data_IF_904203637985
#
_entry.id   IF_904203637985
#
_cell.length_a   1.000
_cell.length_b   1.000
_cell.length_c   1.000
_cell.angle_alpha   90.00
_cell.angle_beta   90.00
_cell.angle_gamma   90.00
#
_symmetry.space_group_name_H-M   'P 1'
#
loop_
_entity.id
_entity.type
_entity.pdbx_description
1 polymer ?
#
# COMPACT_ATOMS: atom_id res chain seq x y z
N UNK A 1 -4.99 -4.09 -3.04
CA UNK A 1 -4.21 -4.87 -3.61
C UNK A 1 -5.09 -6.08 -4.56
N UNK A 2 -5.24 -6.02 -5.41
CA UNK A 2 -6.23 -7.40 -6.94
C UNK A 2 -6.19 -8.77 -5.63
N UNK A 3 -4.82 -9.38 -4.93
CA UNK A 3 -5.05 -10.91 -4.53
C UNK A 3 -5.95 -10.62 -3.56
N UNK A 4 -5.56 -9.27 -2.24
CA UNK A 4 -6.33 -8.80 -1.71
C UNK A 4 -7.51 -9.05 -1.15
N UNK A 5 -8.22 -8.58 -2.28
CA UNK A 5 -9.47 -8.14 -2.32
C UNK A 5 -10.12 -9.80 -3.17
N UNK A 6 -9.42 -10.43 -3.91
CA UNK A 6 -9.70 -11.93 -4.55
C UNK A 6 -9.52 -13.01 -3.39
N UNK A 7 -9.05 -12.76 -2.45
CA UNK A 7 -8.80 -13.91 -1.16
C UNK A 7 -9.80 -13.27 -0.15
N UNK A 8 -9.71 -12.03 0.36
CA UNK A 8 -11.05 -11.78 1.54
C UNK A 8 -12.43 -11.57 1.12
N UNK A 9 -12.53 -11.59 -0.40
CA UNK A 9 -14.36 -11.65 -0.65
C UNK A 9 -14.79 -12.89 -0.63
N UNK A 10 -14.11 -13.94 -0.31
CA UNK A 10 -14.56 -15.01 -0.21
C UNK A 10 -14.77 -15.83 1.23
N UNK A 11 -14.46 -14.42 1.84
CA UNK A 11 -15.06 -14.61 3.36
C UNK A 11 -15.71 -13.63 3.94
N UNK A 12 -15.70 -12.20 3.64
CA UNK A 12 -15.81 -10.74 4.32
C UNK A 12 -16.68 -10.20 2.81
N UNK A 13 -17.61 -9.40 3.76
CA UNK A 13 -18.49 -8.39 2.61
C UNK A 13 -17.49 -6.67 3.05
N UNK A 14 -16.62 -6.86 1.59
CA UNK A 14 -15.20 -6.16 2.00
C UNK A 14 -15.69 -4.45 1.52
N UNK A 15 -14.83 -3.60 2.32
CA UNK A 15 -15.24 -2.21 1.72
C UNK A 15 -13.80 -1.74 1.88
N UNK A 16 -13.34 -1.41 1.08
CA UNK A 16 -12.14 -0.68 0.83
C UNK A 16 -11.90 0.68 0.82
N UNK A 17 -11.28 0.95 1.71
CA UNK A 17 -11.04 2.57 2.10
C UNK A 17 -9.59 2.65 1.14
N UNK A 18 -9.75 3.76 0.30
CA UNK A 18 -8.82 4.19 -0.22
C UNK A 18 -7.98 5.71 0.29
N UNK A 19 -7.33 5.47 1.63
CA UNK A 19 -7.06 6.88 1.98
C UNK A 19 -4.92 6.55 2.07
N UNK A 20 -4.23 7.47 1.26
CA UNK A 20 -2.95 7.23 0.92
C UNK A 20 -2.40 8.29 0.75
N UNK A 21 -2.32 9.25 1.65
CA UNK A 21 -1.69 10.89 1.92
C UNK A 21 -0.42 10.96 1.94
N UNK A 22 0.20 9.66 2.02
CA UNK A 22 1.15 9.22 1.42
C UNK A 22 1.94 9.81 -0.08
N UNK A 23 0.75 9.35 -1.05
CA UNK A 23 0.91 9.47 -2.72
C UNK A 23 1.06 10.90 -2.76
N UNK A 24 1.83 12.07 -2.84
CA UNK A 24 2.23 13.14 -2.98
C UNK A 24 2.34 13.96 -4.04
N UNK A 25 1.94 13.40 -5.39
CA UNK A 25 1.47 13.95 -6.75
C UNK A 25 0.16 13.40 -6.93
N UNK A 26 -0.09 14.78 -7.06
CA UNK A 26 -2.53 14.56 -7.27
C UNK A 26 -2.44 12.91 -8.18
N UNK A 27 -1.76 13.26 -9.67
CA UNK A 27 -1.89 12.75 -10.88
C UNK A 27 -1.74 11.06 -11.03
N UNK A 28 -0.93 10.86 -9.86
CA UNK A 28 -0.19 9.34 -9.25
C UNK A 28 -1.40 9.21 -7.97
N UNK A 29 -2.43 9.89 -7.74
CA UNK A 29 -3.32 10.00 -6.47
C UNK A 29 -4.22 9.36 -7.11
N UNK A 30 -5.00 10.22 -8.46
CA UNK A 30 -6.01 9.79 -8.73
C UNK A 30 -6.04 8.54 -10.26
N UNK A 31 -4.77 8.51 -10.61
CA UNK A 31 -4.29 7.05 -11.48
C UNK A 31 -4.50 5.89 -10.78
N UNK A 32 -3.90 5.94 -9.25
CA UNK A 32 -4.19 5.01 -8.54
C UNK A 32 -5.70 4.59 -7.74
N UNK A 33 -6.10 5.50 -7.66
CA UNK A 33 -7.38 5.23 -7.33
C UNK A 33 -8.46 5.23 -8.25
N UNK A 34 -8.28 5.53 -9.79
CA UNK A 34 -9.31 5.14 -10.60
C UNK A 34 -9.08 3.98 -11.56
N UNK A 35 -7.73 3.29 -10.62
CA UNK A 35 -7.35 1.88 -11.28
C UNK A 35 -7.78 0.79 -10.28
N UNK A 36 -7.77 1.06 -8.99
CA UNK A 36 -8.96 0.33 -7.98
C UNK A 36 -10.34 0.11 -8.61
N UNK A 37 -10.98 1.61 -8.73
CA UNK A 37 -12.32 1.55 -8.77
C UNK A 37 -12.78 0.91 -10.33
N UNK A 38 -11.51 0.64 -11.46
CA UNK A 38 -11.50 0.04 -12.55
C UNK A 38 -11.61 -1.47 -12.28
N UNK A 39 -10.25 -1.88 -10.92
CA UNK A 39 -10.37 -3.41 -10.96
C UNK A 39 -11.67 -3.63 -10.30
N UNK A 40 -12.34 -3.12 -9.34
CA UNK A 40 -13.68 -3.59 -8.41
C UNK A 40 -14.90 -3.43 -9.48
N UNK A 41 -15.22 -2.74 -10.41
CA UNK A 41 -16.07 -3.12 -11.49
C UNK A 41 -15.87 -3.89 -12.41
N UNK A 42 -14.33 -3.98 -13.29
CA UNK A 42 -13.98 -5.27 -13.81
C UNK A 42 -13.74 -7.06 -13.18
N UNK A 43 -14.05 -6.93 -12.15
CA UNK A 43 -13.72 -8.06 -11.53
C UNK A 43 -14.93 -8.76 -10.99
N UNK A 44 -15.35 -9.92 -11.40
CA UNK A 44 -16.76 -10.38 -10.43
C UNK A 44 -16.01 -11.11 -8.83
N UNK A 45 -16.23 -10.56 -8.00
CA UNK A 45 -16.19 -10.99 -6.66
C UNK A 45 -17.49 -11.69 -6.01
N UNK A 46 -17.05 -13.05 -5.15
CA UNK A 46 -18.68 -13.40 -4.42
C UNK A 46 -19.09 -12.46 -3.64
N UNK A 47 -18.97 -11.66 -3.10
CA UNK A 47 -19.68 -10.50 -2.70
C UNK A 47 -19.44 -9.02 -3.52
N UNK A 48 -20.53 -7.78 -3.68
CA UNK A 48 -20.12 -6.60 -4.13
C UNK A 48 -18.89 -5.99 -3.03
N UNK A 49 -18.01 -5.49 -4.04
CA UNK A 49 -17.24 -4.78 -3.17
C UNK A 49 -17.77 -3.29 -3.10
N UNK A 50 -17.43 -2.79 -1.79
CA UNK A 50 -17.59 -1.23 -1.76
C UNK A 50 -15.99 -0.57 -2.12
N UNK A 51 -16.64 0.90 -1.91
CA UNK A 51 -14.91 1.44 -2.24
C UNK A 51 -15.27 2.96 -1.21
N UNK A 52 -14.90 3.47 -0.52
CA UNK A 52 -14.97 4.79 0.49
C UNK A 52 -13.50 5.37 -0.26
N UNK A 53 -13.81 7.07 -0.60
CA UNK A 53 -12.44 7.38 -0.87
C UNK A 53 -12.15 8.16 0.19
N UNK A 54 -11.08 8.39 0.21
CA UNK A 54 -10.68 9.17 1.83
C UNK A 54 -9.75 10.53 1.38
N UNK A 55 -9.62 11.28 1.81
CA UNK A 55 -9.69 12.85 1.35
C UNK A 55 -7.82 12.78 1.14
N UNK A 56 -7.78 13.60 -0.15
CA UNK A 56 -6.53 13.38 -0.90
C UNK A 56 -5.82 14.67 0.25
N UNK A 57 -4.80 14.53 1.17
CA UNK A 57 -4.29 15.46 2.10
C UNK A 57 -2.94 15.44 1.99
N UNK A 58 -1.93 15.81 1.30
CA UNK A 58 -0.67 14.83 1.27
C UNK A 58 0.26 15.92 2.33
N UNK A 59 -0.57 16.85 2.96
CA UNK A 59 0.18 17.76 3.89
C UNK A 59 0.19 17.15 5.07
N UNK A 60 -0.77 16.09 5.10
CA UNK A 60 -0.58 15.34 6.98
C UNK A 60 0.24 14.64 6.31
N UNK A 61 0.97 13.42 5.46
CA UNK A 61 1.87 12.91 5.42
C UNK A 61 3.21 13.78 5.41
N UNK A 62 3.06 14.92 4.79
CA UNK A 62 4.85 15.67 4.68
C UNK A 62 4.86 16.34 6.27
N UNK A 63 3.62 16.75 6.93
CA UNK A 63 4.01 17.41 8.67
C UNK A 63 4.27 15.90 9.52
N UNK A 64 3.93 14.77 8.85
CA UNK A 64 4.52 13.65 9.54
C UNK A 64 5.70 13.31 9.02
N UNK A 65 6.44 13.31 8.20
CA UNK A 65 7.34 13.04 7.78
C UNK A 65 8.69 13.74 8.30
N UNK A 66 8.25 14.79 8.95
CA UNK A 66 9.23 15.68 9.30
C UNK A 66 10.70 15.48 9.95
N UNK A 67 11.82 15.59 9.88
CA UNK A 67 12.46 15.27 11.16
C UNK A 67 13.13 13.70 10.53
N UNK A 68 12.39 13.18 9.27
CA UNK A 68 12.32 11.90 8.77
C UNK A 68 12.84 11.63 7.90
N UNK A 69 13.10 12.92 6.85
CA UNK A 69 12.83 13.15 5.06
C UNK A 69 14.33 12.03 4.55
N UNK A 70 15.57 12.14 5.33
CA UNK A 70 16.67 11.09 4.85
C UNK A 70 16.58 9.70 5.43
N UNK A 71 14.75 9.47 6.02
CA UNK A 71 14.97 7.76 6.19
C UNK A 71 15.15 7.10 5.04
N UNK A 72 15.50 5.73 4.77
CA UNK A 72 15.53 4.80 4.22
C UNK A 72 13.84 4.29 3.80
N UNK A 73 13.78 3.70 2.71
CA UNK A 73 12.60 2.66 2.25
C UNK A 73 12.26 1.93 3.57
N UNK A 74 11.24 1.54 4.00
CA UNK A 74 11.45 0.33 5.09
C UNK A 74 11.90 0.71 5.97
N UNK A 75 12.37 2.33 6.51
CA UNK A 75 12.83 2.26 8.20
C UNK A 75 11.51 2.98 8.36
N UNK A 76 12.29 3.81 9.29
CA UNK A 76 10.93 4.64 10.61
C UNK A 76 10.17 5.55 10.12
N UNK A 77 10.13 6.24 9.18
CA UNK A 77 9.10 7.42 7.91
C UNK A 77 8.24 6.39 7.67
N UNK A 78 8.47 5.13 7.31
CA UNK A 78 7.55 4.34 6.64
C UNK A 78 7.01 3.62 7.61
N UNK A 79 7.00 3.55 9.08
CA UNK A 79 6.49 3.46 10.17
C UNK A 79 5.09 3.65 10.36
N UNK A 80 5.59 5.08 10.64
CA UNK A 80 5.01 6.47 11.03
C UNK A 80 3.65 6.63 9.69
N UNK A 81 4.29 6.35 8.32
CA UNK A 81 3.33 6.20 7.54
C UNK A 81 2.33 5.48 7.45
N UNK A 82 2.56 4.09 7.74
CA UNK A 82 1.90 2.65 8.43
C UNK A 82 0.83 2.86 8.97
N UNK A 83 1.32 3.51 10.50
CA UNK A 83 0.31 3.88 11.48
C UNK A 83 -0.65 5.16 11.19
N UNK A 84 -0.06 6.28 10.09
CA UNK A 84 -1.38 7.20 10.39
C UNK A 84 -2.01 6.65 9.08
N UNK A 85 -2.32 5.55 8.10
CA UNK A 85 -3.25 5.38 7.36
C UNK A 85 -3.73 4.43 8.16
N UNK A 86 -3.33 3.44 8.73
CA UNK A 86 -3.92 2.48 9.80
C UNK A 86 -5.30 2.86 10.41
N UNK A 87 -4.30 3.15 11.28
CA UNK A 87 -5.30 4.60 12.14
C UNK A 87 -6.61 4.99 11.81
N UNK A 88 -6.20 5.76 10.88
CA UNK A 88 -7.35 6.49 9.92
C UNK A 88 -8.36 5.55 9.30
N UNK A 89 -8.21 3.96 8.86
CA UNK A 89 -8.98 3.26 8.70
C UNK A 89 -9.66 2.67 9.78
N UNK A 90 -8.85 2.33 11.14
CA UNK A 90 -9.57 2.10 12.27
C UNK A 90 -10.21 2.90 12.82
N UNK A 91 -10.31 4.33 12.79
CA UNK A 91 -11.25 5.04 13.12
C UNK A 91 -12.47 5.16 12.21
N UNK A 92 -12.34 5.06 10.60
CA UNK A 92 -13.30 4.88 9.94
C UNK A 92 -14.07 3.02 10.18
N UNK A 93 -13.35 2.51 10.47
CA UNK A 93 -14.00 1.09 11.04
C UNK A 93 -15.28 1.31 11.86
N UNK A 94 -14.22 1.75 13.53
CA UNK A 94 -15.06 2.12 14.55
C UNK A 94 -16.34 3.30 14.13
N UNK A 95 -16.26 4.21 13.40
CA UNK A 95 -17.38 5.18 13.26
C UNK A 95 -18.61 4.49 12.39
N UNK A 96 -18.12 3.40 11.54
CA UNK A 96 -19.17 3.08 10.27
C UNK A 96 -19.29 1.39 11.48
N UNK A 97 -19.39 1.15 12.28
CA UNK A 97 -19.82 -0.06 13.33
C UNK A 97 -19.14 -1.30 11.91
N UNK A 98 -17.65 -1.13 11.82
CA UNK A 98 -17.11 -2.56 11.29
C UNK A 98 -16.69 -3.53 11.89
N UNK A 99 -16.86 -4.92 11.79
CA UNK A 99 -16.32 -5.77 12.62
C UNK A 99 -15.01 -6.01 12.96
N UNK A 100 -14.01 -6.16 11.98
CA UNK A 100 -12.63 -5.97 11.32
C UNK A 100 -12.09 -4.77 10.58
N UNK A 101 -10.76 -4.41 11.07
CA UNK A 101 -10.05 -3.70 9.73
C UNK A 101 -9.02 -4.35 9.49
N UNK A 102 -8.16 -4.37 8.35
CA UNK A 102 -6.74 -4.63 8.11
C UNK A 102 -5.94 -3.68 7.29
N UNK A 103 -5.01 -4.22 6.29
CA UNK A 103 -4.61 -3.51 5.61
C UNK A 103 -3.80 -4.30 4.30
N UNK A 104 -3.99 -3.44 3.22
CA UNK A 104 -3.41 -4.18 1.91
C UNK A 104 -1.77 -4.53 1.72
N UNK A 105 -1.32 -3.19 2.72
CA UNK A 105 0.03 -3.43 2.87
C UNK A 105 1.20 -4.04 2.78
N UNK A 106 0.99 -5.52 3.58
CA UNK A 106 1.45 -6.50 3.91
C UNK A 106 1.39 -7.96 2.41
N UNK A 107 0.81 -7.78 1.34
CA UNK A 107 0.80 -7.92 0.15
C UNK A 107 2.03 -7.81 -0.34
N UNK A 108 2.69 -6.72 -0.14
CA UNK A 108 4.08 -5.90 -0.74
C UNK A 108 5.32 -6.87 -0.45
N UNK A 109 6.32 -7.39 -0.93
CA UNK A 109 7.28 -8.39 -0.57
C UNK A 109 8.32 -7.08 0.30
N UNK A 110 8.20 -6.23 -0.14
CA UNK A 110 9.29 -4.74 0.79
C UNK A 110 8.38 -3.93 2.06
N UNK A 111 7.21 -4.73 2.68
CA UNK A 111 6.74 -4.15 3.62
C UNK A 111 6.82 -5.36 4.90
N UNK A 112 7.15 -4.85 5.65
CA UNK A 112 7.17 -5.72 7.13
C UNK A 112 5.99 -5.76 7.61
N UNK A 113 5.79 -7.09 7.62
CA UNK A 113 4.58 -7.44 8.38
C UNK A 113 4.46 -7.63 9.65
N UNK A 114 5.13 -7.75 10.16
CA UNK A 114 5.69 -7.99 11.70
C UNK A 114 5.19 -6.69 12.10
N UNK A 115 5.80 -5.61 12.00
CA UNK A 115 5.57 -4.23 11.94
C UNK A 115 4.01 -3.60 12.05
N UNK A 116 3.83 -3.87 10.44
CA UNK A 116 2.38 -3.57 10.51
C UNK A 116 1.47 -4.50 11.18
N UNK A 117 1.61 -5.64 11.77
CA UNK A 117 0.90 -6.24 12.68
C UNK A 117 1.20 -5.60 14.24
N UNK A 118 2.22 -4.68 14.53
CA UNK A 118 2.47 -4.63 15.71
C UNK A 118 1.22 -3.34 16.00
N UNK A 119 1.44 -2.60 14.95
CA UNK A 119 0.98 -1.29 14.58
C UNK A 119 -1.25 -1.43 14.56
N UNK A 120 -1.00 -2.60 14.02
CA UNK A 120 -2.94 -2.63 13.73
C UNK A 120 -3.27 -3.49 15.05
N UNK A 121 -1.99 -4.31 16.24
CA UNK A 121 -2.67 -4.50 17.64
C UNK A 121 -3.19 -2.98 18.41
N UNK A 122 -2.01 -2.51 18.28
CA UNK A 122 -1.83 -1.37 18.67
C UNK A 122 -3.31 -0.16 18.69
N UNK A 123 -3.63 -0.59 17.25
CA UNK A 123 -4.75 0.52 17.17
C UNK A 123 -6.19 -0.38 17.20
N UNK A 124 -6.01 -1.79 17.12
CA UNK A 124 -6.62 -2.36 17.57
C UNK A 124 -7.25 -2.28 19.14
N UNK A 125 -5.98 -2.36 19.91
CA UNK A 125 -6.83 -2.11 21.45
C UNK A 125 -7.44 -0.68 21.21
N UNK A 126 -6.56 0.81 20.87
CA UNK A 126 -7.13 1.87 21.23
C UNK A 126 -8.44 2.34 20.67
N UNK A 127 -8.96 1.64 19.87
CA UNK A 127 -10.39 2.20 18.81
C UNK A 127 -11.40 0.91 18.97
N UNK A 128 -10.99 0.09 19.83
CA UNK A 128 -12.09 -1.39 20.02
C UNK A 128 -12.30 -1.80 19.02
N UNK A 129 -12.14 -2.29 17.73
CA UNK A 129 -11.87 -2.83 16.53
C UNK A 129 -10.94 -3.87 16.29
N UNK A 130 -11.62 -4.90 16.39
CA UNK A 130 -10.27 -6.29 15.62
C UNK A 130 -9.54 -6.23 14.72
N UNK A 131 -8.29 -5.86 14.72
CA UNK A 131 -7.39 -5.66 13.52
C UNK A 131 -7.56 -7.53 13.25
N UNK A 132 -7.64 -7.48 11.61
CA UNK A 132 -7.22 -8.75 11.25
C UNK A 132 -5.88 -9.12 10.86
N UNK A 133 -4.52 -9.66 11.42
CA UNK A 133 -3.83 -9.84 11.64
C UNK A 133 -3.50 -10.97 10.17
N UNK A 134 -2.46 -10.41 9.49
CA UNK A 134 -2.40 -11.06 7.96
C UNK A 134 -0.80 -10.79 7.44
N UNK A 135 -0.15 -11.22 6.90
CA UNK A 135 1.00 -11.44 6.18
C UNK A 135 0.72 -11.78 4.45
N UNK A 136 -0.30 -10.81 3.57
CA UNK A 136 -1.13 -11.68 2.73
C UNK A 136 0.31 -11.73 1.29
N UNK A 137 1.52 -11.33 1.50
CA UNK A 137 2.54 -12.08 0.48
C UNK A 137 2.70 -13.64 1.24
N UNK A 138 2.20 -14.38 2.17
CA UNK A 138 2.60 -15.65 2.29
C UNK A 138 1.61 -16.27 1.39
N UNK A 139 2.08 -17.76 1.42
CA UNK A 139 1.07 -18.88 0.64
C UNK A 139 0.78 -18.11 -0.99
N UNK A 140 1.98 -17.80 -1.64
CA UNK A 140 1.90 -17.32 -3.21
C UNK A 140 0.96 -16.17 -3.27
N UNK A 141 0.51 -15.27 -2.38
CA UNK A 141 -0.23 -13.78 -2.03
C UNK A 141 0.59 -13.00 -3.24
N UNK A 142 1.61 -12.56 -3.05
CA UNK A 142 2.25 -11.43 -4.00
C UNK A 142 2.60 -12.38 -5.54
N UNK A 143 2.64 -13.57 -5.33
CA UNK A 143 2.90 -14.12 -6.84
C UNK A 143 1.25 -13.73 -7.52
N UNK A 144 0.53 -14.20 -6.66
CA UNK A 144 -1.08 -13.79 -6.92
C UNK A 144 -1.48 -12.23 -7.76
N UNK A 145 -1.46 -11.51 -7.13
CA UNK A 145 -1.40 -9.87 -7.08
C UNK A 145 -0.40 -9.93 -8.62
N UNK A 146 0.29 -10.46 -8.73
CA UNK A 146 1.24 -10.19 -10.25
C UNK A 146 0.37 -10.80 -11.34
N UNK A 147 0.03 -12.17 -11.10
CA UNK A 147 -0.70 -13.00 -12.17
C UNK A 147 -2.34 -12.10 -12.70
N UNK A 148 -2.55 -11.67 -11.55
CA UNK A 148 -4.23 -10.76 -11.29
C UNK A 148 -3.54 -8.86 -12.40
N UNK A 149 -2.53 -8.44 -11.92
CA UNK A 149 -2.01 -7.61 -12.69
C UNK A 149 -1.84 -7.87 -14.17
N UNK A 150 -1.41 -9.01 -14.38
CA UNK A 150 -1.42 -9.47 -16.07
C UNK A 150 -2.52 -9.66 -16.67
N UNK A 151 -3.47 -10.42 -15.57
CA UNK A 151 -4.42 -10.85 -16.09
C UNK A 151 -5.73 -9.26 -16.51
N UNK A 152 -5.82 -8.43 -15.62
CA UNK A 152 -6.23 -7.32 -16.09
C UNK A 152 -5.64 -6.04 -16.26
N UNK A 153 -4.27 -6.03 -16.54
CA UNK A 153 -3.66 -4.69 -17.10
C UNK A 153 -3.56 -4.21 -16.19
N UNK A 154 -2.80 -3.85 -15.10
CA UNK A 154 -3.31 -3.46 -13.68
C UNK A 154 -1.94 -3.05 -14.13
N UNK A 155 -2.16 -1.23 -13.62
CA UNK A 155 -1.32 -0.38 -13.53
C UNK A 155 0.27 -0.95 -12.44
N UNK A 156 1.05 -0.89 -12.40
CA UNK A 156 2.17 -1.26 -11.59
C UNK A 156 3.40 -0.10 -11.41
N UNK A 157 3.47 0.01 -10.44
CA UNK A 157 5.03 1.01 -9.86
C UNK A 157 5.87 0.54 -9.11
N UNK A 158 7.38 0.98 -9.62
CA UNK A 158 8.21 0.43 -9.12
C UNK A 158 8.82 0.96 -7.40
N UNK A 159 8.30 2.42 -6.46
CA UNK A 159 8.43 2.82 -5.83
C UNK A 159 6.73 2.52 -4.73
N UNK A 160 6.54 2.99 -3.78
CA UNK A 160 5.85 3.27 -2.52
C UNK A 160 4.43 4.16 -3.04
N UNK A 161 4.88 5.21 -3.65
CA UNK A 161 4.21 6.24 -3.90
C UNK A 161 4.51 8.04 -3.28
N UNK A 162 5.38 7.59 -2.16
CA UNK A 162 5.71 8.76 -1.68
C UNK A 162 6.83 8.80 -2.36
N UNK A 163 7.30 11.01 -2.35
CA UNK A 163 8.60 11.65 -3.01
C UNK A 163 10.05 10.97 -2.68
N UNK A 164 10.13 10.61 -1.25
CA UNK A 164 11.03 10.29 -0.67
C UNK A 164 11.66 8.72 -1.29
N UNK A 165 10.63 7.78 -1.51
CA UNK A 165 10.41 6.23 -1.90
C UNK A 165 10.95 6.61 -3.48
N UNK A 166 10.16 7.61 -4.66
CA UNK A 166 10.54 7.95 -5.91
C UNK A 166 12.08 8.18 -5.98
N UNK A 167 12.34 9.34 -4.98
CA UNK A 167 13.79 9.71 -5.57
C UNK A 167 14.76 8.78 -5.12
N UNK A 168 14.34 8.00 -4.31
CA UNK A 168 15.28 6.42 -4.03
C UNK A 168 14.75 5.42 -4.96
N UNK A 169 14.25 5.20 -5.74
CA UNK A 169 14.15 4.47 -7.15
C UNK A 169 14.58 4.80 -8.00
N UNK A 170 14.68 6.67 -8.49
CA UNK A 170 15.66 6.94 -9.40
C UNK A 170 17.39 6.65 -9.52
N UNK A 171 17.14 7.08 -7.82
CA UNK A 171 18.75 7.13 -7.59
C UNK A 171 19.30 5.63 -8.02
N UNK A 172 18.60 4.51 -7.25
CA UNK A 172 19.01 3.37 -7.66
C UNK A 172 19.10 2.74 -8.72
N UNK A 173 18.35 3.47 -9.49
CA UNK A 173 17.91 3.03 -11.64
C UNK A 173 19.59 3.92 -12.00
N UNK A 174 19.57 5.30 -11.79
CA UNK A 174 20.76 5.40 -11.92
C UNK A 174 21.80 4.77 -11.97
N UNK A 175 22.55 4.60 -10.99
CA UNK A 175 23.71 3.51 -10.31
C UNK A 175 23.69 2.20 -10.82
N UNK A 176 22.65 2.15 -10.99
CA UNK A 176 22.39 0.87 -12.58
C UNK A 176 22.82 0.75 -13.39
N UNK A 177 22.43 1.73 -14.00
CA UNK A 177 22.93 2.51 -15.29
C UNK A 177 24.27 2.55 -15.81
N UNK A 178 24.60 3.22 -14.67
CA UNK A 178 26.24 4.03 -14.41
C UNK A 178 26.93 2.46 -14.66
N UNK A 179 26.82 1.85 -13.46
CA UNK A 179 27.39 0.42 -13.27
C UNK A 179 27.33 -0.38 -14.35
N UNK A 180 26.56 -0.62 -15.42
CA UNK A 180 26.24 -0.97 -16.28
C UNK A 180 27.03 -0.62 -18.22
N UNK A 181 27.20 0.60 -17.95
CA UNK A 181 28.31 1.75 -18.56
C UNK A 181 29.41 1.44 -18.34
N UNK A 182 29.79 1.14 -17.32
CA UNK A 182 31.27 1.34 -16.60
C UNK A 182 31.66 -0.51 -16.70
N UNK A 183 30.60 -0.90 -17.17
CA UNK A 183 31.37 -2.66 -17.29
C UNK A 183 31.20 -3.04 -18.50
N UNK A 184 30.42 -2.46 -19.79
CA UNK A 184 30.75 -2.02 -20.51
C UNK A 184 31.81 -1.55 -21.12
N UNK A 185 32.53 -0.72 -21.00
CA UNK A 185 33.86 -0.35 -21.21
C UNK A 185 34.91 -0.74 -21.18
N UNK A 186 34.81 -1.40 -19.55
CA UNK A 186 36.19 -2.54 -19.51
C UNK A 186 36.27 -3.35 -20.50
N UNK A 187 35.59 -3.63 -21.18
CA UNK A 187 34.95 -5.41 -21.80
C UNK A 187 35.45 -4.86 -23.16
N UNK A 188 36.19 -3.62 -23.68
CA UNK A 188 36.61 -3.12 -24.77
C UNK A 188 37.97 -3.22 -24.82
#
# INVERSE_FOLDING_TARGET
SSYVLEYLTEFFNVTVYFYNPNITENSEYEKRKNELKRLIKEKSFRYPVKMIDGDYSPEVFFNMSKGFEDCLEGGERCFLCYEQRMRSTAQLAKKLNFEFFCTTLSVSPHKNAAKLNEIGASLSDEFGVPYLFSDFKKRGGYKRSIELSKQYGLYRQNYCGCIFSRIQAERKDKEKNSSNEAKTVVKQ
#
